data_IF_178536600530
#
_entry.id   IF_178536600530
#
_cell.length_a   1.000
_cell.length_b   1.000
_cell.length_c   1.000
_cell.angle_alpha   90.00
_cell.angle_beta   90.00
_cell.angle_gamma   90.00
#
_symmetry.space_group_name_H-M   'P 1'
#
loop_
_entity.id
_entity.type
_entity.pdbx_description
1 polymer ?
#
# COMPACT_ATOMS: atom_id res chain seq x y z
N UNK A 1 -13.05 -7.84 1.05
CA UNK A 1 -13.34 -7.23 2.34
C UNK A 1 -13.90 -7.60 3.89
N UNK A 2 -14.49 -8.72 3.66
CA UNK A 2 -15.52 -8.91 4.94
C UNK A 2 -14.40 -9.49 5.74
N UNK A 3 -13.79 -10.06 5.86
CA UNK A 3 -12.27 -10.80 6.68
C UNK A 3 -11.97 -9.57 7.39
N UNK A 4 -11.47 -8.10 6.87
CA UNK A 4 -11.04 -7.40 7.37
C UNK A 4 -11.95 -6.83 8.48
N UNK A 5 -13.41 -6.66 7.91
CA UNK A 5 -14.46 -5.74 8.79
C UNK A 5 -14.50 -7.05 9.76
N UNK A 6 -14.69 -8.19 10.12
CA UNK A 6 -14.44 -9.22 11.00
C UNK A 6 -13.77 -8.68 11.93
N UNK A 7 -11.97 -9.12 11.79
CA UNK A 7 -11.56 -8.69 12.60
C UNK A 7 -11.44 -7.15 13.16
N UNK A 8 -11.71 -6.60 12.35
CA UNK A 8 -11.95 -5.04 13.16
C UNK A 8 -12.97 -4.98 14.41
N UNK A 9 -14.34 -5.62 13.87
CA UNK A 9 -15.76 -6.32 14.15
C UNK A 9 -15.13 -6.57 16.07
N UNK A 10 -14.16 -7.76 15.45
CA UNK A 10 -13.61 -8.33 17.18
C UNK A 10 -11.98 -7.68 17.96
N UNK A 11 -12.25 -7.14 17.32
CA UNK A 11 -10.94 -5.87 17.85
C UNK A 11 -11.97 -4.56 18.99
N UNK A 12 -13.06 -4.59 18.26
CA UNK A 12 -14.04 -3.73 18.87
C UNK A 12 -14.57 -3.79 20.18
N UNK A 13 -15.08 -4.83 19.67
CA UNK A 13 -15.53 -5.91 21.05
C UNK A 13 -15.04 -6.39 22.04
N UNK A 14 -14.17 -5.84 22.06
CA UNK A 14 -12.67 -6.20 22.73
C UNK A 14 -11.88 -4.73 23.45
N UNK A 15 -12.47 -3.57 23.30
CA UNK A 15 -12.27 -2.44 23.80
C UNK A 15 -10.99 -2.08 22.64
N UNK A 16 -10.62 -2.13 21.58
CA UNK A 16 -9.78 -1.87 20.92
C UNK A 16 -10.37 -1.17 19.81
N UNK A 17 -9.55 -0.10 19.50
CA UNK A 17 -9.63 0.76 18.68
C UNK A 17 -8.68 0.20 16.99
N UNK A 18 -8.93 0.24 15.40
CA UNK A 18 -8.08 0.03 15.08
C UNK A 18 -8.04 0.99 13.49
N UNK A 19 -6.76 1.36 13.24
CA UNK A 19 -6.19 2.34 12.30
C UNK A 19 -5.94 1.22 11.13
N UNK A 20 -6.48 1.29 9.89
CA UNK A 20 -6.11 0.70 8.91
C UNK A 20 -5.10 0.72 8.25
N UNK A 21 -4.13 0.34 7.93
CA UNK A 21 -3.06 0.18 7.18
C UNK A 21 -3.21 -0.55 5.96
N UNK A 22 -2.78 0.59 4.84
CA UNK A 22 -2.29 -0.06 3.43
C UNK A 22 -1.18 -0.08 3.25
N UNK A 23 -0.34 -1.25 3.72
CA UNK A 23 1.13 -2.07 4.10
C UNK A 23 1.97 -2.23 2.84
N UNK A 24 3.01 -1.96 2.67
CA UNK A 24 3.79 -2.30 1.71
C UNK A 24 5.15 -1.97 2.14
N UNK A 25 6.16 -3.29 1.63
CA UNK A 25 8.02 -3.47 1.94
C UNK A 25 8.06 -2.97 0.56
N UNK A 26 9.16 -2.37 0.42
CA UNK A 26 9.93 -2.54 -1.44
C UNK A 26 8.46 -2.62 -2.32
N UNK A 27 7.62 -2.11 -2.14
CA UNK A 27 6.16 -1.41 -3.33
C UNK A 27 5.71 -3.12 -3.49
N UNK A 28 6.14 -4.11 -3.93
CA UNK A 28 5.80 -5.40 -4.31
C UNK A 28 6.46 -6.71 -4.36
N UNK A 29 5.89 -7.98 -4.05
CA UNK A 29 6.19 -9.04 -4.13
C UNK A 29 6.83 -9.15 -5.36
N UNK A 30 6.80 -8.72 -6.30
CA UNK A 30 6.94 -8.71 -7.44
C UNK A 30 8.87 -8.28 -7.69
N UNK A 31 8.75 -7.67 -7.14
CA UNK A 31 10.48 -6.75 -7.15
C UNK A 31 11.06 -7.06 -5.71
N UNK A 32 12.61 -6.58 -6.40
CA UNK A 32 13.56 -6.74 -5.12
C UNK A 32 13.93 -8.19 -4.44
N UNK A 33 13.82 -9.19 -5.69
CA UNK A 33 14.22 -10.39 -5.62
C UNK A 33 12.89 -10.96 -4.42
N UNK A 34 11.87 -10.41 -4.53
CA UNK A 34 10.64 -11.42 -4.09
C UNK A 34 10.16 -11.21 -2.91
N UNK A 35 11.01 -9.65 -2.34
CA UNK A 35 11.25 -9.69 -0.40
C UNK A 35 9.85 -8.37 -0.38
N UNK A 36 9.40 -7.97 -1.39
CA UNK A 36 8.47 -6.67 -1.42
C UNK A 36 7.20 -7.79 -0.48
N UNK A 37 6.33 -6.31 -0.36
CA UNK A 37 4.78 -6.67 -0.70
C UNK A 37 4.17 -5.65 -0.87
N UNK A 38 2.53 -6.03 -0.45
CA UNK A 38 2.00 -4.79 -1.07
C UNK A 38 1.48 -4.44 -2.55
N UNK A 39 1.83 -4.01 -3.42
CA UNK A 39 1.40 -3.32 -4.76
C UNK A 39 1.13 -5.10 -5.46
N UNK A 40 0.06 -5.07 -6.09
CA UNK A 40 -0.50 -6.39 -6.96
C UNK A 40 0.65 -5.98 -8.14
N UNK A 41 0.68 -7.35 -8.86
CA UNK A 41 1.94 -7.17 -10.24
C UNK A 41 1.48 -6.37 -11.17
N UNK A 42 0.13 -6.07 -11.27
CA UNK A 42 -0.46 -5.18 -12.60
C UNK A 42 0.26 -3.79 -12.55
N UNK A 43 0.37 -3.54 -11.42
CA UNK A 43 1.01 -2.20 -11.22
C UNK A 43 2.08 -2.29 -11.83
N UNK A 44 2.96 -3.02 -11.50
CA UNK A 44 4.60 -2.72 -12.60
C UNK A 44 4.59 -3.20 -13.61
N UNK A 45 3.25 -3.72 -14.28
CA UNK A 45 3.19 -4.01 -15.88
C UNK A 45 4.55 -5.25 -16.13
N UNK A 46 4.42 -5.63 -17.16
CA UNK A 46 5.72 -6.44 -17.62
C UNK A 46 7.24 -6.30 -17.28
N UNK A 47 7.48 -5.45 -16.40
CA UNK A 47 8.56 -5.35 -15.78
C UNK A 47 8.55 -5.93 -14.01
N UNK A 48 7.17 -6.44 -13.75
CA UNK A 48 7.60 -7.65 -12.53
C UNK A 48 8.00 -8.83 -13.14
N UNK A 49 9.55 -8.66 -13.21
CA UNK A 49 10.57 -10.09 -13.85
C UNK A 49 10.76 -10.01 -12.24
N UNK A 50 10.58 -11.20 -11.63
CA UNK A 50 10.78 -12.28 -11.08
C UNK A 50 9.65 -12.68 -10.12
N UNK A 51 9.20 -14.57 -10.77
CA UNK A 51 8.83 -15.34 -9.92
C UNK A 51 9.17 -14.74 -8.27
N UNK A 52 8.26 -15.07 -7.47
CA UNK A 52 8.66 -14.59 -5.85
C UNK A 52 9.41 -15.59 -5.49
N UNK A 53 10.99 -15.27 -5.15
CA UNK A 53 11.96 -15.82 -4.89
C UNK A 53 11.50 -16.17 -3.24
N UNK A 54 11.60 -17.17 -3.00
CA UNK A 54 11.43 -17.76 -1.91
C UNK A 54 12.66 -17.49 -1.21
N UNK A 55 13.43 -16.61 -1.23
CA UNK A 55 14.87 -16.57 -0.45
C UNK A 55 14.48 -15.47 0.98
N UNK A 56 15.13 -15.91 2.09
CA UNK A 56 14.81 -14.88 3.33
C UNK A 56 15.71 -13.55 2.60
N UNK A 57 14.68 -12.65 2.75
CA UNK A 57 15.27 -11.00 2.71
C UNK A 57 16.36 -10.42 3.42
N UNK A 58 16.76 -11.61 3.88
CA UNK A 58 18.05 -11.20 5.18
C UNK A 58 17.69 -9.84 6.07
N UNK A 59 18.85 -10.10 6.50
CA UNK A 59 18.51 -8.97 7.90
C UNK A 59 19.25 -7.19 7.24
N UNK A 60 19.49 -7.36 5.92
CA UNK A 60 19.86 -6.79 5.45
C UNK A 60 19.14 -5.69 4.34
N UNK A 61 17.90 -6.34 4.60
CA UNK A 61 16.36 -6.05 3.44
C UNK A 61 16.40 -4.36 3.42
N UNK A 62 16.35 -3.72 4.57
CA UNK A 62 15.94 -2.19 4.41
C UNK A 62 17.23 -1.50 3.49
N UNK A 63 18.34 -1.79 3.73
CA UNK A 63 19.17 -1.44 3.07
C UNK A 63 19.23 -1.88 1.58
N UNK A 64 18.64 -3.03 1.37
CA UNK A 64 18.97 -3.71 -0.18
C UNK A 64 18.04 -2.72 -0.65
N UNK A 65 16.49 -2.75 -0.07
CA UNK A 65 15.21 -1.71 -0.71
C UNK A 65 15.51 -0.41 -0.66
N UNK A 66 16.15 0.25 0.09
CA UNK A 66 17.00 1.54 -0.01
C UNK A 66 18.32 2.11 -1.41
N UNK A 67 18.50 1.08 -1.98
CA UNK A 67 18.73 0.86 -3.22
C UNK A 67 19.03 0.15 -4.11
N UNK A 68 17.33 0.14 -4.25
CA UNK A 68 16.72 -0.73 -5.05
C UNK A 68 16.19 -0.32 -6.48
N UNK A 69 16.72 0.00 -7.62
CA UNK A 69 16.76 0.57 -8.43
C UNK A 69 15.27 0.54 -9.28
N UNK A 70 14.96 -1.07 -8.66
CA UNK A 70 13.79 -0.69 -9.52
C UNK A 70 12.47 -0.72 -8.41
N UNK A 71 12.62 -0.42 -7.31
CA UNK A 71 11.51 0.20 -6.22
C UNK A 71 11.49 1.25 -7.09
N UNK A 72 13.04 2.15 -6.88
CA UNK A 72 12.77 3.49 -7.00
C UNK A 72 11.76 3.42 -8.11
N UNK A 73 11.91 3.00 -9.22
CA UNK A 73 11.30 3.20 -11.03
C UNK A 73 9.65 3.18 -10.73
N UNK A 74 9.63 1.96 -9.55
CA UNK A 74 8.13 1.61 -9.84
C UNK A 74 7.07 2.46 -8.70
N UNK A 75 7.95 3.20 -7.90
CA UNK A 75 7.26 4.17 -7.13
C UNK A 75 7.43 5.63 -7.76
N UNK A 76 8.12 5.66 -8.91
CA UNK A 76 8.02 7.14 -9.67
C UNK A 76 7.19 6.17 -10.92
N UNK A 77 6.74 5.35 -11.42
CA UNK A 77 5.83 4.92 -12.19
C UNK A 77 4.37 4.79 -11.81
N UNK A 78 4.20 4.52 -10.48
CA UNK A 78 3.21 4.50 -9.52
C UNK A 78 2.54 6.08 -9.53
N UNK A 79 3.58 7.48 -9.14
CA UNK A 79 2.87 8.65 -8.92
C UNK A 79 2.73 9.22 -10.02
N UNK A 80 3.31 9.08 -11.62
CA UNK A 80 3.44 9.41 -12.99
C UNK A 80 1.86 8.64 -13.43
N UNK A 81 1.35 7.72 -12.38
CA UNK A 81 -0.23 6.90 -12.73
C UNK A 81 -0.06 6.17 -14.09
N UNK A 82 1.07 5.38 -14.34
CA UNK A 82 1.36 4.67 -15.25
C UNK A 82 0.42 3.50 -14.83
N UNK A 83 -0.49 2.85 -15.92
CA UNK A 83 -1.27 1.69 -15.72
C UNK A 83 -2.63 2.44 -14.55
N UNK A 84 -2.96 3.36 -15.10
CA UNK A 84 -3.80 4.07 -14.23
C UNK A 84 -3.54 3.39 -12.35
N UNK A 85 -2.21 3.26 -12.32
CA UNK A 85 -2.02 2.77 -10.88
C UNK A 85 -2.80 3.09 -9.48
N UNK A 86 -2.18 5.00 -9.71
CA UNK A 86 -2.04 5.93 -8.79
C UNK A 86 -3.92 6.07 -8.56
N UNK A 87 -4.64 6.37 -9.69
CA UNK A 87 -6.13 6.37 -10.06
C UNK A 87 -6.65 4.74 -8.95
N UNK A 88 -6.35 3.75 -9.53
CA UNK A 88 -7.36 3.03 -8.65
C UNK A 88 -6.39 2.67 -7.51
N UNK A 89 -5.34 3.23 -6.67
CA UNK A 89 -5.42 2.89 -5.18
C UNK A 89 -6.32 4.40 -4.88
N UNK A 90 -6.60 5.20 -5.20
CA UNK A 90 -7.46 6.11 -4.58
C UNK A 90 -8.58 5.67 -4.39
N UNK A 91 -9.23 5.29 -5.92
CA UNK A 91 -10.72 4.56 -6.25
C UNK A 91 -10.78 2.80 -4.97
N UNK A 92 -9.79 2.63 -4.49
CA UNK A 92 -9.43 1.13 -3.88
C UNK A 92 -9.72 1.73 -2.13
N UNK A 93 -9.43 3.16 -2.07
CA UNK A 93 -9.57 3.69 -0.80
C UNK A 93 -10.95 4.23 -0.72
N UNK A 94 -11.53 4.59 -1.62
CA UNK A 94 -12.82 5.24 -1.35
C UNK A 94 -13.81 3.46 -1.18
N UNK A 95 -13.45 2.75 -2.29
CA UNK A 95 -14.43 1.34 -1.76
C UNK A 95 -14.02 0.74 -0.19
N UNK A 96 -12.67 0.55 -0.06
CA UNK A 96 -12.35 0.27 1.97
C UNK A 96 -13.15 1.40 2.77
N UNK A 97 -13.10 2.56 2.92
CA UNK A 97 -13.79 3.89 3.64
C UNK A 97 -15.27 3.07 3.59
N UNK A 98 -15.70 3.06 2.19
CA UNK A 98 -17.57 3.13 2.59
C UNK A 98 -18.00 0.93 2.67
N UNK A 99 -16.79 0.33 2.61
CA UNK A 99 -17.57 -0.63 3.43
C UNK A 99 -17.36 -0.89 4.76
N UNK A 100 -16.23 0.05 5.26
CA UNK A 100 -15.93 0.02 6.88
C UNK A 100 -16.63 1.34 7.94
N UNK A 101 -16.97 2.42 6.68
CA UNK A 101 -17.62 3.31 7.58
C UNK A 101 -18.70 2.99 8.79
N UNK A 102 -19.69 2.05 8.76
CA UNK A 102 -20.34 1.79 9.89
C UNK A 102 -19.85 0.92 11.06
N UNK A 103 -18.38 0.73 10.97
CA UNK A 103 -18.02 0.15 12.37
C UNK A 103 -17.64 1.37 12.94
N UNK A 104 -17.46 0.89 14.22
CA UNK A 104 -17.45 2.03 15.14
C UNK A 104 -15.82 2.17 15.78
N UNK A 105 -15.05 0.76 15.83
CA UNK A 105 -13.81 0.64 16.00
C UNK A 105 -12.68 1.07 15.68
N UNK A 106 -13.03 1.70 14.14
CA UNK A 106 -12.15 2.13 13.13
C UNK A 106 -12.22 3.77 13.11
N UNK A 107 -10.91 4.04 13.50
CA UNK A 107 -10.74 5.78 13.96
C UNK A 107 -9.72 6.31 12.85
N UNK A 108 -9.50 5.32 11.72
CA UNK A 108 -8.86 6.46 11.09
C UNK A 108 -8.17 5.07 10.15
N UNK A 109 -7.13 5.81 9.07
CA UNK A 109 -6.82 5.09 7.78
C UNK A 109 -5.18 5.55 7.77
N UNK A 110 -4.07 4.45 7.09
CA UNK A 110 -2.70 5.10 7.46
C UNK A 110 -2.88 4.67 5.96
N UNK A 111 -3.00 5.71 5.05
CA UNK A 111 -2.95 5.67 3.59
C UNK A 111 -2.40 5.06 2.74
N UNK A 112 -0.52 5.07 3.61
CA UNK A 112 0.28 4.13 2.98
C UNK A 112 1.34 4.08 3.46
N UNK A 113 1.67 2.50 3.90
CA UNK A 113 3.00 2.76 5.13
C UNK A 113 4.14 2.79 4.05
N UNK A 114 5.33 4.22 5.14
CA UNK A 114 6.30 4.16 4.52
C UNK A 114 6.95 4.38 3.10
N UNK A 115 6.07 5.04 2.45
CA UNK A 115 6.44 5.60 1.10
C UNK A 115 7.72 6.42 0.84
N UNK A 116 7.73 6.32 -0.65
CA UNK A 116 9.32 6.37 -1.05
C UNK A 116 8.53 7.79 -2.00
N UNK A 117 8.75 9.01 -1.74
CA UNK A 117 8.63 9.79 -3.04
C UNK A 117 8.66 11.52 -2.03
N UNK A 118 8.20 12.22 -3.45
CA UNK A 118 8.95 13.34 -2.93
C UNK A 118 7.79 13.86 -1.65
N UNK A 119 7.75 14.55 -0.99
CA UNK A 119 6.66 15.46 0.10
C UNK A 119 5.75 16.56 -0.30
N UNK A 120 5.85 17.10 -1.38
CA UNK A 120 5.28 18.32 -1.96
C UNK A 120 4.83 17.41 -2.81
N UNK A 121 4.68 16.83 -4.23
CA UNK A 121 5.15 16.96 -5.24
C UNK A 121 4.35 15.41 -5.32
N UNK A 122 4.71 14.78 -4.83
CA UNK A 122 4.53 13.13 -4.78
C UNK A 122 2.93 12.99 -3.63
N UNK A 123 3.68 12.67 -2.44
CA UNK A 123 2.84 12.53 -1.57
C UNK A 123 1.91 13.49 -1.07
N UNK A 124 1.99 14.78 -0.82
CA UNK A 124 0.84 15.60 -0.15
C UNK A 124 -0.47 15.53 -1.85
N UNK A 125 -0.33 15.26 -2.87
CA UNK A 125 -1.76 15.75 -4.08
C UNK A 125 -1.90 13.89 -3.53
N UNK A 126 -1.38 12.95 -3.32
CA UNK A 126 -2.19 11.65 -3.24
C UNK A 126 -3.04 11.64 -2.07
N UNK A 127 -2.08 11.79 -0.78
CA UNK A 127 -3.61 12.19 0.52
C UNK A 127 -4.31 13.22 0.37
N UNK A 128 -4.31 14.06 -0.31
CA UNK A 128 -5.33 15.07 -0.67
C UNK A 128 -6.33 13.87 -1.47
N UNK A 129 -6.10 13.43 -2.53
CA UNK A 129 -6.93 13.03 -3.26
C UNK A 129 -7.79 11.31 -2.68
N UNK A 130 -6.87 11.15 -1.67
CA UNK A 130 -7.45 9.36 -0.68
C UNK A 130 -8.37 10.56 0.25
N UNK A 131 -8.01 11.39 0.64
CA UNK A 131 -9.00 11.85 1.83
C UNK A 131 -10.18 12.37 1.00
N UNK A 132 -9.80 12.86 -0.17
CA UNK A 132 -11.23 13.41 -0.81
C UNK A 132 -11.86 11.99 -1.43
N UNK A 133 -11.28 10.86 -1.35
CA UNK A 133 -12.14 9.48 -1.80
C UNK A 133 -12.93 8.86 -0.32
N UNK A 134 -12.20 9.46 0.71
CA UNK A 134 -12.96 8.72 2.16
C UNK A 134 -13.89 9.78 2.21
N UNK A 135 -15.17 9.19 2.24
CA UNK A 135 -15.90 10.32 2.61
C UNK A 135 -17.01 9.26 3.28
#
# INVERSE_FOLDING_TARGET
>A
MDQVAALADAAWSRGMYTVLDMHQDSFSRFLGDGCGVGFPAWVSGNEAIQAPGGKSCGSMWAVKTAFSATMHRAYTDFFNDKHDARTHFVDMWGHVADRLKTLPGIIGYDLINEPWGDEDTELTPLYEDAAWAIQ
#
